data_IF_206080551321
#
_entry.id   IF_206080551321
#
_cell.length_a   1.000
_cell.length_b   1.000
_cell.length_c   1.000
_cell.angle_alpha   90.00
_cell.angle_beta   90.00
_cell.angle_gamma   90.00
#
_symmetry.space_group_name_H-M   'P 1'
#
loop_
_entity.id
_entity.type
_entity.pdbx_description
1 polymer ?
#
# COMPACT_ATOMS: atom_id res chain seq x y z
N UNK A 1 -37.25 -6.94 3.48
CA UNK A 1 -35.38 -7.35 3.35
C UNK A 1 -34.97 -5.66 3.06
N UNK A 2 -33.66 -5.24 4.16
CA UNK A 2 -33.60 -4.22 4.23
C UNK A 2 -32.64 -3.90 3.08
N UNK A 3 -32.42 -3.36 1.94
CA UNK A 3 -31.75 -3.01 1.00
C UNK A 3 -30.67 -2.51 1.86
N UNK A 4 -29.84 -3.04 2.59
CA UNK A 4 -28.12 -2.08 2.56
C UNK A 4 -28.04 -1.52 1.41
N UNK A 5 -28.14 -0.23 1.51
CA UNK A 5 -27.52 0.43 0.30
C UNK A 5 -25.73 0.56 0.58
N UNK A 6 -25.34 -0.37 0.03
CA UNK A 6 -24.27 -0.78 -0.40
C UNK A 6 -22.98 0.93 -0.74
N UNK A 7 -22.62 1.11 0.20
CA UNK A 7 -21.96 2.32 -0.12
C UNK A 7 -20.94 1.95 -1.41
N UNK A 8 -20.92 2.46 -2.55
CA UNK A 8 -20.15 2.64 -3.41
C UNK A 8 -18.57 2.95 -3.78
N UNK A 9 -18.00 3.44 -2.76
CA UNK A 9 -17.06 3.94 -2.04
C UNK A 9 -16.81 4.01 -1.02
N UNK A 10 -15.72 4.26 -0.26
CA UNK A 10 -14.76 3.81 1.16
C UNK A 10 -15.84 5.49 1.32
N UNK A 11 -15.85 5.67 2.59
CA UNK A 11 -16.33 7.00 3.42
C UNK A 11 -14.77 7.36 3.97
N UNK A 12 -14.55 9.03 4.17
CA UNK A 12 -13.40 9.16 4.90
C UNK A 12 -12.56 8.76 5.61
N UNK A 13 -13.40 8.16 6.75
CA UNK A 13 -12.64 7.79 8.13
C UNK A 13 -12.42 6.31 7.44
N UNK A 14 -12.70 5.28 6.44
CA UNK A 14 -12.74 4.08 6.01
C UNK A 14 -11.49 4.67 5.24
N UNK A 15 -11.32 5.68 4.53
CA UNK A 15 -10.17 5.90 3.64
C UNK A 15 -8.81 5.91 4.10
N UNK A 16 -8.90 7.23 5.65
CA UNK A 16 -7.39 6.70 7.04
C UNK A 16 -7.93 5.65 7.33
N UNK A 17 -8.24 5.02 7.55
CA UNK A 17 -7.94 3.55 8.10
C UNK A 17 -7.29 2.72 7.31
N UNK A 18 -7.58 2.92 5.70
CA UNK A 18 -7.12 1.91 5.07
C UNK A 18 -5.48 2.48 4.52
N UNK A 19 -5.26 3.64 4.21
CA UNK A 19 -3.89 4.57 4.09
C UNK A 19 -3.15 4.32 5.37
N UNK A 20 -3.36 4.24 6.83
CA UNK A 20 -2.84 4.15 7.91
C UNK A 20 -2.58 2.29 7.73
N UNK A 21 -3.43 1.68 7.63
CA UNK A 21 -3.32 0.26 7.39
C UNK A 21 -1.92 -0.39 6.39
N UNK A 22 -2.06 0.66 5.32
CA UNK A 22 -0.82 0.25 3.60
C UNK A 22 0.27 1.42 4.45
N UNK A 23 0.09 1.90 5.17
CA UNK A 23 1.69 2.30 5.65
C UNK A 23 2.28 1.21 6.70
N UNK A 24 1.51 0.53 7.87
CA UNK A 24 2.00 -0.26 8.33
C UNK A 24 2.82 -1.70 7.60
N UNK A 25 1.75 -1.91 6.64
CA UNK A 25 2.10 -3.35 5.50
C UNK A 25 3.60 -2.58 4.56
N UNK A 26 3.54 -1.60 4.19
CA UNK A 26 4.97 -0.86 3.64
C UNK A 26 5.35 -1.12 4.43
N UNK A 27 5.71 -0.50 5.52
CA UNK A 27 6.84 -0.84 6.85
C UNK A 27 7.34 -2.26 6.91
N UNK A 28 6.31 -3.74 6.97
CA UNK A 28 6.69 -4.18 7.17
C UNK A 28 7.19 -5.04 6.07
N UNK A 29 6.90 -4.32 4.68
CA UNK A 29 7.67 -4.56 3.52
C UNK A 29 8.88 -4.39 3.02
N UNK A 30 9.36 -3.26 3.66
CA UNK A 30 10.77 -2.43 3.57
C UNK A 30 11.53 -2.80 4.64
N UNK A 31 11.11 -2.94 5.86
CA UNK A 31 11.97 -3.52 7.07
C UNK A 31 13.05 -4.59 7.21
N UNK A 32 12.80 -5.84 6.65
CA UNK A 32 13.49 -6.99 6.17
C UNK A 32 14.99 -6.85 5.50
N UNK A 33 16.43 -6.62 6.28
CA UNK A 33 17.50 -6.38 5.66
C UNK A 33 17.15 -8.67 4.86
N UNK A 34 16.90 -8.57 3.43
CA UNK A 34 17.08 -9.69 2.86
C UNK A 34 17.62 -9.85 1.63
N UNK A 35 18.40 -10.66 0.98
CA UNK A 35 19.03 -10.43 -0.04
C UNK A 35 18.22 -10.18 -0.82
N UNK A 36 18.29 -9.32 -1.98
CA UNK A 36 17.81 -8.61 -3.45
C UNK A 36 17.56 -10.40 -4.55
N UNK A 37 18.50 -10.96 -4.33
CA UNK A 37 18.24 -12.01 -5.16
C UNK A 37 16.96 -13.19 -4.99
N UNK A 38 16.87 -13.07 -3.64
CA UNK A 38 15.92 -14.45 -2.87
C UNK A 38 14.51 -14.00 -3.67
N UNK A 39 13.76 -15.53 -3.31
CA UNK A 39 12.20 -15.35 -3.64
C UNK A 39 11.49 -14.93 -3.06
N UNK A 40 11.49 -14.36 -1.33
CA UNK A 40 11.22 -13.71 -0.70
C UNK A 40 11.35 -12.42 -1.26
N UNK A 41 12.80 -11.82 -1.52
CA UNK A 41 12.62 -10.22 -1.93
C UNK A 41 11.64 -9.92 -3.03
N UNK A 42 11.83 -10.66 -3.79
CA UNK A 42 10.79 -10.82 -5.20
C UNK A 42 9.13 -10.88 -4.75
N UNK A 43 9.03 -11.56 -4.07
CA UNK A 43 7.47 -11.35 -3.72
C UNK A 43 7.11 -10.30 -2.73
N UNK A 44 8.42 -9.42 -1.82
CA UNK A 44 7.56 -8.61 -1.06
C UNK A 44 7.36 -6.76 -2.28
N UNK A 45 8.52 -7.18 -2.85
CA UNK A 45 8.46 -6.17 -3.96
C UNK A 45 7.33 -6.29 -4.70
N UNK A 46 6.78 -7.27 -5.66
CA UNK A 46 5.37 -7.42 -6.06
C UNK A 46 4.38 -7.00 -5.05
N UNK A 47 4.04 -7.24 -3.83
CA UNK A 47 3.06 -7.51 -2.96
C UNK A 47 3.42 -5.39 -2.87
N UNK A 48 4.68 -5.08 -2.61
CA UNK A 48 4.49 -3.54 -2.78
C UNK A 48 4.16 -2.74 -3.96
N UNK A 49 4.21 -2.98 -5.06
CA UNK A 49 3.61 -2.67 -6.01
C UNK A 49 2.52 -2.69 -6.05
N UNK A 50 1.44 -3.87 -6.08
CA UNK A 50 0.12 -3.89 -5.65
C UNK A 50 -0.32 -3.47 -4.91
N UNK A 51 -0.04 -2.82 -3.77
CA UNK A 51 -0.62 -1.96 -2.63
C UNK A 51 -0.22 -0.77 -3.32
N UNK A 52 0.82 -0.24 -3.88
CA UNK A 52 0.94 1.52 -4.47
C UNK A 52 -0.03 1.72 -5.43
N UNK A 53 -0.33 0.55 -6.35
CA UNK A 53 -1.67 0.70 -7.36
C UNK A 53 -3.14 0.56 -6.49
N UNK A 54 -3.21 -0.30 -5.56
CA UNK A 54 -4.74 -0.01 -5.06
C UNK A 54 -4.56 1.06 -4.63
N UNK A 55 -3.67 1.52 -3.11
CA UNK A 55 -3.51 3.30 -2.98
C UNK A 55 -4.28 4.21 -4.02
N UNK A 56 -3.22 4.51 -4.91
CA UNK A 56 -3.95 4.70 -5.75
C UNK A 56 -5.13 5.07 -6.85
N UNK A 57 -5.83 3.67 -7.01
CA UNK A 57 -7.13 3.07 -7.45
C UNK A 57 -8.01 3.64 -6.66
N UNK A 58 -7.88 3.75 -5.03
CA UNK A 58 -8.64 4.08 -3.97
C UNK A 58 -8.44 5.41 -3.61
N UNK A 59 -7.56 6.15 -3.14
CA UNK A 59 -7.77 7.42 -3.15
C UNK A 59 -7.44 8.65 -4.24
N UNK A 60 -6.87 8.25 -5.31
CA UNK A 60 -6.78 9.12 -6.81
C UNK A 60 -5.50 9.53 -6.68
N UNK A 61 -4.53 9.19 -5.35
CA UNK A 61 -3.40 9.95 -5.12
C UNK A 61 -2.79 8.87 -5.07
N UNK A 62 -1.29 9.53 -5.39
CA UNK A 62 0.04 8.34 -5.67
C UNK A 62 0.40 8.80 -3.73
N UNK A 63 0.79 7.02 -3.14
CA UNK A 63 1.07 7.04 -1.62
C UNK A 63 2.16 8.07 -1.25
N UNK A 64 1.73 8.42 -0.11
CA UNK A 64 3.10 9.70 0.19
C UNK A 64 4.27 8.72 0.92
N UNK A 65 3.98 7.50 1.02
CA UNK A 65 5.08 6.65 1.43
C UNK A 65 5.97 6.78 0.20
N UNK A 66 5.77 6.78 -1.03
CA UNK A 66 6.16 6.37 -1.91
C UNK A 66 7.57 7.66 -2.45
N UNK A 67 7.73 8.68 -1.47
CA UNK A 67 8.36 9.87 -0.89
C UNK A 67 9.98 9.08 -0.55
N UNK A 68 9.77 8.22 0.66
CA UNK A 68 10.75 7.57 1.29
C UNK A 68 11.82 6.66 -0.13
N UNK A 69 11.27 6.00 -0.65
CA UNK A 69 12.35 5.21 -1.33
C UNK A 69 12.95 5.42 -2.97
N UNK A 70 13.16 6.97 -2.78
CA UNK A 70 13.68 7.62 -3.41
C UNK A 70 14.86 8.05 -3.17
N UNK A 71 15.33 8.40 -2.38
CA UNK A 71 16.75 8.70 -1.54
C UNK A 71 17.95 7.45 -2.20
N UNK A 72 18.38 6.46 -3.05
CA UNK A 72 19.49 6.12 -3.00
C UNK A 72 19.36 4.89 -4.39
N UNK A 73 19.67 5.42 -5.35
CA UNK A 73 20.34 5.32 -6.46
C UNK A 73 21.22 6.44 -7.69
N UNK A 74 21.92 6.42 -6.88
CA UNK A 74 22.89 6.97 -7.98
C UNK A 74 24.14 5.74 -8.07
#
# INVERSE_FOLDING_TARGET
MVRRNKAKQLSESELERFLMAAGELHRSIVAPLISTQCDHYRSMQTLHEALLKAVKDITGKDAAFIRWFGAGSR
#
